data_IF_982792128125
#
_entry.id   IF_982792128125
#
_cell.length_a   1.000
_cell.length_b   1.000
_cell.length_c   1.000
_cell.angle_alpha   90.00
_cell.angle_beta   90.00
_cell.angle_gamma   90.00
#
_symmetry.space_group_name_H-M   'P 1'
#
loop_
_entity.id
_entity.type
_entity.pdbx_description
1 polymer ?
#
# COMPACT_ATOMS: atom_id res chain seq x y z
N UNK A 1 33.35 -6.88 -73.69
CA UNK A 1 32.52 -6.76 -71.90
C UNK A 1 31.78 -8.16 -71.61
N UNK A 2 32.03 -8.29 -70.60
CA UNK A 2 31.39 -9.89 -69.98
C UNK A 2 31.12 -8.48 -68.93
N UNK A 3 29.47 -8.51 -68.47
CA UNK A 3 28.78 -8.36 -67.99
C UNK A 3 28.55 -9.13 -66.02
N UNK A 4 29.11 -8.83 -65.25
CA UNK A 4 29.00 -9.33 -64.64
C UNK A 4 27.44 -9.41 -63.54
N UNK A 5 26.59 -10.45 -63.55
CA UNK A 5 25.85 -10.72 -62.93
C UNK A 5 25.29 -10.82 -61.84
N UNK A 6 25.27 -10.19 -60.82
CA UNK A 6 25.18 -10.22 -59.21
C UNK A 6 23.97 -10.95 -58.56
N UNK A 7 24.31 -11.81 -57.72
CA UNK A 7 23.79 -12.83 -57.18
C UNK A 7 22.38 -12.21 -56.38
N UNK A 8 21.31 -12.08 -56.85
CA UNK A 8 20.45 -12.19 -55.83
C UNK A 8 20.40 -12.68 -54.73
N UNK A 9 20.58 -12.18 -53.30
CA UNK A 9 20.26 -12.92 -51.90
C UNK A 9 19.36 -12.66 -51.83
N UNK A 10 18.16 -13.91 -52.16
CA UNK A 10 16.86 -13.71 -51.73
C UNK A 10 16.90 -14.08 -50.13
N UNK A 11 16.88 -13.60 -49.41
CA UNK A 11 16.73 -13.79 -47.98
C UNK A 11 14.96 -14.73 -47.63
N UNK A 12 15.03 -15.74 -47.93
CA UNK A 12 14.03 -16.57 -47.33
C UNK A 12 13.69 -16.19 -45.95
N UNK A 13 12.76 -14.98 -46.06
CA UNK A 13 11.75 -15.21 -44.87
C UNK A 13 11.03 -16.21 -44.35
N UNK A 14 11.51 -17.16 -43.45
CA UNK A 14 11.06 -18.26 -42.61
C UNK A 14 9.69 -17.71 -41.86
N UNK A 15 8.72 -17.81 -42.54
CA UNK A 15 7.41 -17.69 -41.73
C UNK A 15 7.57 -18.51 -40.67
N UNK A 16 6.52 -18.43 -39.37
CA UNK A 16 6.16 -18.85 -38.37
C UNK A 16 4.99 -19.94 -38.82
N UNK A 17 5.13 -21.21 -38.37
CA UNK A 17 4.96 -22.25 -38.71
C UNK A 17 3.37 -22.25 -38.16
N UNK A 18 2.10 -22.80 -38.40
CA UNK A 18 1.26 -22.62 -37.81
C UNK A 18 0.95 -23.54 -36.70
N UNK A 19 1.47 -24.60 -36.69
CA UNK A 19 2.09 -25.55 -35.28
C UNK A 19 3.01 -24.94 -34.39
N UNK A 20 3.77 -23.74 -34.34
CA UNK A 20 4.45 -23.28 -33.54
C UNK A 20 3.91 -22.63 -32.86
N UNK A 21 2.82 -21.50 -33.56
CA UNK A 21 2.09 -20.82 -32.57
C UNK A 21 1.21 -21.31 -32.03
N UNK A 22 0.89 -22.72 -32.54
CA UNK A 22 -0.32 -23.10 -31.22
C UNK A 22 0.31 -23.98 -30.29
N UNK A 23 1.49 -24.71 -30.41
CA UNK A 23 2.74 -24.83 -29.02
C UNK A 23 2.94 -23.61 -28.16
N UNK A 24 3.43 -22.22 -28.76
CA UNK A 24 3.26 -21.58 -27.62
C UNK A 24 2.04 -20.63 -26.98
N UNK A 25 0.77 -20.97 -27.88
CA UNK A 25 -0.08 -20.86 -26.92
C UNK A 25 -0.91 -21.56 -25.68
N UNK A 26 -0.24 -23.02 -26.07
CA UNK A 26 -0.93 -24.43 -25.06
C UNK A 26 -0.18 -24.03 -24.32
N UNK A 27 1.69 -23.77 -24.07
CA UNK A 27 2.53 -23.60 -23.32
C UNK A 27 1.84 -22.39 -22.32
N UNK A 28 1.50 -21.27 -22.86
CA UNK A 28 0.93 -19.95 -22.04
C UNK A 28 -0.31 -20.35 -21.43
N UNK A 29 -0.69 -21.22 -21.89
CA UNK A 29 -2.29 -21.21 -21.18
C UNK A 29 -1.68 -22.06 -20.22
N UNK A 30 -0.35 -23.11 -20.00
CA UNK A 30 -0.26 -23.80 -19.04
C UNK A 30 0.00 -22.80 -17.46
N UNK A 31 1.28 -22.14 -18.13
CA UNK A 31 1.58 -21.26 -17.22
C UNK A 31 0.67 -20.41 -16.93
N UNK A 32 -0.62 -19.85 -17.40
CA UNK A 32 -1.61 -18.93 -17.12
C UNK A 32 -2.45 -19.80 -15.83
N UNK A 33 -2.42 -20.82 -15.75
CA UNK A 33 -3.33 -21.66 -14.89
C UNK A 33 -3.21 -21.75 -13.76
N UNK A 34 -1.32 -21.90 -13.42
CA UNK A 34 -1.01 -21.82 -12.70
C UNK A 34 -0.76 -20.69 -11.71
N UNK A 35 0.18 -19.46 -12.56
CA UNK A 35 0.20 -18.20 -12.26
C UNK A 35 -1.22 -17.40 -11.50
N UNK A 36 -2.35 -17.95 -11.85
CA UNK A 36 -3.58 -17.37 -11.29
C UNK A 36 -4.18 -17.51 -10.14
N UNK A 37 -3.17 -19.05 -9.91
CA UNK A 37 -4.16 -19.41 -8.28
C UNK A 37 -2.90 -19.08 -7.01
N UNK A 38 -1.75 -18.43 -7.94
CA UNK A 38 -0.64 -17.94 -7.28
C UNK A 38 -1.14 -16.25 -6.52
N UNK A 39 -1.90 -15.54 -7.45
CA UNK A 39 -2.15 -14.42 -7.31
C UNK A 39 -2.95 -14.06 -6.16
N UNK A 40 -4.18 -15.11 -5.85
CA UNK A 40 -5.42 -14.70 -5.20
C UNK A 40 -5.29 -14.89 -3.81
N UNK A 41 -3.90 -15.51 -3.53
CA UNK A 41 -3.02 -15.61 -2.19
C UNK A 41 -2.31 -14.31 -1.43
N UNK A 42 -1.80 -13.35 -2.73
CA UNK A 42 -1.51 -12.38 -2.21
C UNK A 42 -2.35 -11.19 -1.98
N UNK A 43 -3.42 -10.99 -2.94
CA UNK A 43 -4.54 -9.86 -2.13
C UNK A 43 -4.49 -9.91 -0.26
N UNK A 44 -4.64 -10.58 0.22
CA UNK A 44 -5.24 -10.86 1.74
C UNK A 44 -3.62 -10.54 2.48
N UNK A 45 -2.43 -10.71 1.98
CA UNK A 45 -1.19 -10.61 2.47
C UNK A 45 -0.83 -9.32 2.32
N UNK A 46 -1.11 -8.31 1.45
CA UNK A 46 -1.13 -6.93 0.67
C UNK A 46 -1.62 -6.00 1.56
N UNK A 47 -3.36 -6.53 1.65
CA UNK A 47 -3.87 -5.53 2.62
C UNK A 47 -3.80 -5.14 4.43
N UNK A 48 -3.44 -6.66 4.86
CA UNK A 48 -2.60 -6.66 6.12
C UNK A 48 -1.34 -5.79 6.72
N UNK A 49 -0.86 -5.90 5.43
CA UNK A 49 0.56 -5.30 5.57
C UNK A 49 0.32 -3.80 5.54
N UNK A 50 -0.45 -3.78 4.75
CA UNK A 50 -1.19 -1.79 4.57
C UNK A 50 -1.46 -1.56 5.43
N UNK A 51 -2.60 -1.96 6.13
CA UNK A 51 -3.24 -2.21 7.56
C UNK A 51 -2.37 -1.64 8.93
N UNK A 52 -1.26 -2.62 8.85
CA UNK A 52 -0.40 -2.80 9.94
C UNK A 52 0.38 -1.48 9.48
N UNK A 53 0.81 -1.10 8.21
CA UNK A 53 1.76 0.56 7.92
C UNK A 53 1.10 1.59 8.24
N UNK A 54 -0.62 1.77 7.85
CA UNK A 54 -1.12 2.80 8.02
C UNK A 54 -1.44 2.87 9.30
N UNK A 55 -1.23 2.02 10.39
CA UNK A 55 -1.79 1.92 12.08
C UNK A 55 -0.19 1.99 12.31
N UNK A 56 0.59 1.88 12.45
CA UNK A 56 2.21 2.09 12.50
C UNK A 56 2.64 3.98 12.08
N UNK A 57 1.85 4.03 11.38
CA UNK A 57 2.23 6.10 10.44
C UNK A 57 1.21 6.50 11.45
N UNK A 58 0.06 6.21 11.59
CA UNK A 58 -0.69 6.43 12.79
C UNK A 58 -0.50 7.15 13.94
N UNK A 59 -0.02 5.83 14.53
CA UNK A 59 0.95 5.66 15.38
C UNK A 59 1.69 6.37 16.24
N UNK A 60 2.98 6.76 15.17
CA UNK A 60 4.04 7.40 15.19
C UNK A 60 3.60 9.22 15.49
N UNK A 61 2.62 9.35 13.98
CA UNK A 61 2.17 10.69 13.99
C UNK A 61 1.17 11.18 15.48
N UNK A 62 0.74 10.24 16.09
CA UNK A 62 -0.42 10.13 17.61
C UNK A 62 0.87 10.43 18.60
N UNK A 63 1.91 9.52 18.22
CA UNK A 63 2.66 10.10 19.63
C UNK A 63 3.56 11.48 19.19
N UNK A 64 3.96 11.92 17.86
CA UNK A 64 4.54 12.65 18.22
C UNK A 64 3.56 14.00 18.27
N UNK A 65 2.70 14.01 18.18
CA UNK A 65 1.87 15.38 17.85
C UNK A 65 1.69 15.15 19.71
N UNK A 66 1.53 14.41 20.38
CA UNK A 66 1.33 14.36 22.04
C UNK A 66 2.45 15.27 22.37
N UNK A 67 3.73 14.28 21.81
CA UNK A 67 4.96 15.06 22.08
C UNK A 67 5.09 16.51 22.14
N UNK A 68 4.68 17.27 21.21
CA UNK A 68 4.60 18.61 20.86
C UNK A 68 3.91 19.21 21.46
N UNK A 69 2.85 18.44 22.59
CA UNK A 69 1.78 19.00 23.60
C UNK A 69 0.13 19.35 22.60
N UNK A 70 -0.06 18.48 21.92
CA UNK A 70 -0.89 18.95 20.92
C UNK A 70 -2.53 18.33 22.08
N UNK A 71 -3.73 18.65 21.99
CA UNK A 71 -4.38 18.15 22.84
C UNK A 71 -5.33 17.42 21.81
N UNK A 72 -5.79 16.48 21.90
CA UNK A 72 -6.95 15.70 21.50
C UNK A 72 -8.53 15.92 22.41
N UNK A 73 -9.72 16.29 22.09
CA UNK A 73 -11.05 16.89 22.15
C UNK A 73 -11.37 15.43 23.41
N UNK A 74 -11.05 13.56 22.89
CA UNK A 74 -11.16 12.90 23.68
C UNK A 74 -10.40 11.97 23.35
N UNK A 75 -10.35 11.31 23.87
CA UNK A 75 -8.78 10.28 23.81
C UNK A 75 -9.84 8.86 23.78
N UNK A 76 -10.44 8.79 22.70
CA UNK A 76 -11.17 7.60 22.14
C UNK A 76 -10.49 7.38 20.60
N UNK A 77 -10.56 6.11 20.68
CA UNK A 77 -9.54 5.20 18.93
C UNK A 77 -10.03 6.18 17.59
N UNK A 78 -11.39 6.34 17.62
CA UNK A 78 -12.17 6.82 16.52
C UNK A 78 -12.15 8.31 16.32
N UNK A 79 -12.26 9.48 17.62
CA UNK A 79 -11.88 10.27 17.55
C UNK A 79 -10.32 10.68 17.58
N UNK A 80 -9.72 9.98 17.84
CA UNK A 80 -8.03 10.06 17.66
C UNK A 80 -7.82 10.14 16.17
N UNK A 81 -7.82 8.93 15.39
CA UNK A 81 -8.14 8.88 14.01
C UNK A 81 -8.55 9.88 13.25
N UNK A 82 -9.80 10.08 13.42
CA UNK A 82 -10.66 11.28 12.78
C UNK A 82 -10.13 12.28 12.71
N UNK A 83 -9.56 13.14 14.18
CA UNK A 83 -8.61 14.44 14.29
C UNK A 83 -7.42 13.83 13.31
N UNK A 84 -6.61 12.82 13.30
CA UNK A 84 -5.37 12.90 12.74
C UNK A 84 -5.61 12.78 11.06
N UNK A 85 -6.61 12.18 10.50
CA UNK A 85 -6.69 11.62 9.29
C UNK A 85 -8.06 12.99 8.68
N UNK A 86 -8.37 13.73 9.45
CA UNK A 86 -9.22 14.65 9.15
C UNK A 86 -8.81 16.00 7.94
N UNK A 87 -9.74 16.63 7.74
CA UNK A 87 -8.68 18.35 6.66
C UNK A 87 -8.36 19.02 7.48
N UNK A 88 -8.42 19.01 8.55
CA UNK A 88 -7.42 20.07 9.63
C UNK A 88 -6.25 19.73 10.26
N UNK A 89 -6.02 18.22 10.45
CA UNK A 89 -5.29 17.65 11.11
C UNK A 89 -5.36 17.85 12.81
N UNK A 90 -4.34 18.05 13.51
CA UNK A 90 -4.16 18.53 14.46
C UNK A 90 -3.00 19.09 15.18
N UNK A 91 -2.79 20.48 15.86
CA UNK A 91 -1.58 21.18 15.62
C UNK A 91 -1.04 21.21 17.20
N UNK A 92 0.21 21.00 17.23
CA UNK A 92 1.07 21.37 18.55
C UNK A 92 0.46 22.80 19.35
N UNK A 93 1.26 22.49 20.22
CA UNK A 93 1.41 23.48 21.22
C UNK A 93 2.23 24.42 21.93
N UNK A 94 2.34 25.74 21.80
CA UNK A 94 3.68 26.72 22.87
C UNK A 94 4.68 27.10 21.42
N UNK A 95 5.27 26.26 21.56
CA UNK A 95 6.71 27.13 20.34
C UNK A 95 6.33 26.03 19.21
N UNK A 96 5.52 24.75 18.95
CA UNK A 96 5.12 23.93 18.18
C UNK A 96 3.62 24.41 17.12
N UNK A 97 3.32 25.29 17.66
CA UNK A 97 2.03 25.85 16.95
C UNK A 97 1.46 25.66 15.93
N UNK A 98 2.80 26.06 14.90
CA UNK A 98 2.65 26.69 13.96
C UNK A 98 2.75 25.00 12.84
N UNK A 99 3.28 24.10 14.34
CA UNK A 99 3.57 22.54 13.43
C UNK A 99 2.47 21.66 13.79
N UNK A 100 1.64 21.52 12.69
CA UNK A 100 0.37 20.11 12.73
C UNK A 100 0.69 19.06 12.07
N UNK A 101 0.07 18.26 12.65
CA UNK A 101 0.10 16.36 12.22
C UNK A 101 -0.88 15.91 11.64
N UNK A 102 -0.96 15.27 10.18
CA UNK A 102 -2.02 14.69 9.70
C UNK A 102 -1.46 13.65 9.04
N UNK A 103 -2.05 12.83 8.53
CA UNK A 103 -1.88 11.62 7.95
C UNK A 103 -3.22 11.30 6.78
N UNK A 104 -2.33 11.44 5.18
CA UNK A 104 -3.41 11.63 3.97
C UNK A 104 -4.21 10.09 3.94
N UNK A 105 -5.24 9.52 4.50
CA UNK A 105 -5.82 8.17 4.18
C UNK A 105 -6.98 8.32 3.54
N UNK A 106 -7.70 7.48 2.80
CA UNK A 106 -8.78 7.11 1.92
C UNK A 106 -9.94 7.05 2.87
N UNK A 107 -10.85 7.49 3.09
CA UNK A 107 -11.92 6.52 4.10
C UNK A 107 -12.31 4.87 3.94
N UNK A 108 -12.03 4.45 3.17
CA UNK A 108 -11.92 2.58 3.48
C UNK A 108 -10.56 2.40 4.53
N UNK A 109 -8.96 2.80 4.03
CA UNK A 109 -8.17 2.98 4.46
C UNK A 109 -8.33 2.95 6.11
N UNK A 110 -8.93 4.54 6.37
CA UNK A 110 -9.26 4.97 7.84
C UNK A 110 -10.25 4.14 8.46
N UNK A 111 -11.44 3.27 7.91
CA UNK A 111 -12.33 2.49 8.68
C UNK A 111 -11.59 1.32 8.63
N UNK A 112 -10.57 0.62 7.63
CA UNK A 112 -9.78 -0.68 7.78
C UNK A 112 -9.13 -0.12 9.21
N UNK A 113 -8.53 1.07 9.58
CA UNK A 113 -6.93 1.26 10.65
C UNK A 113 -8.22 1.18 11.98
N UNK A 114 -9.56 1.66 12.04
CA UNK A 114 -10.36 1.85 12.95
C UNK A 114 -10.56 0.10 13.63
N UNK A 115 -10.42 -0.49 12.23
CA UNK A 115 -11.13 -1.87 13.30
C UNK A 115 -10.16 -3.18 13.41
N UNK A 116 -8.93 -2.58 12.75
CA UNK A 116 -7.76 -2.97 13.19
C UNK A 116 -6.32 -2.59 14.62
N UNK A 117 -7.21 -1.04 14.80
CA UNK A 117 -6.28 -0.58 15.81
C UNK A 117 -7.26 -0.44 17.28
N UNK A 118 -6.00 -0.70 18.24
CA UNK A 118 -6.28 -0.05 19.75
C UNK A 118 -5.37 0.76 19.80
N UNK A 119 -6.44 1.66 20.78
CA UNK A 119 -5.86 3.06 21.63
C UNK A 119 -5.85 2.00 23.26
N UNK A 120 -4.46 2.26 23.57
CA UNK A 120 -3.84 1.28 24.71
C UNK A 120 -3.45 2.37 25.86
N UNK A 121 -3.78 2.73 27.08
CA UNK A 121 -3.23 3.76 28.16
C UNK A 121 -2.07 2.39 28.87
N UNK A 122 -1.17 3.50 28.70
CA UNK A 122 0.26 2.87 29.43
C UNK A 122 -0.19 2.91 30.83
N UNK A 123 -0.71 2.47 32.03
CA UNK A 123 -1.10 2.39 33.21
C UNK A 123 -0.45 3.54 33.88
N UNK A 124 0.42 4.65 33.62
CA UNK A 124 -0.15 5.83 34.16
C UNK A 124 -1.08 6.82 34.36
N UNK A 125 -2.30 6.49 33.49
CA UNK A 125 -3.20 7.88 33.52
C UNK A 125 -2.84 8.84 32.47
N UNK A 126 -1.49 8.80 31.58
CA UNK A 126 -0.83 9.90 31.25
C UNK A 126 -1.02 9.77 29.84
N UNK A 127 -0.58 8.48 29.47
CA UNK A 127 -0.05 7.94 28.31
C UNK A 127 -0.78 7.09 26.94
N UNK A 128 -0.88 7.32 25.97
CA UNK A 128 -2.04 6.76 25.09
C UNK A 128 -1.22 6.42 24.12
N UNK A 129 -1.24 4.81 23.67
CA UNK A 129 -0.40 4.40 22.32
C UNK A 129 -1.36 3.61 21.85
N UNK A 130 -1.26 4.03 20.52
CA UNK A 130 -2.16 3.62 19.23
C UNK A 130 -1.27 1.94 19.22
N UNK A 131 -1.80 0.81 19.15
CA UNK A 131 -1.12 -0.28 18.44
C UNK A 131 -2.08 -0.79 17.46
N UNK A 132 -1.61 -1.53 16.74
CA UNK A 132 -2.32 -2.45 15.64
C UNK A 132 -2.43 -4.00 16.59
N UNK A 133 -3.87 -4.29 16.58
CA UNK A 133 -4.36 -5.40 16.51
C UNK A 133 -4.24 -6.84 16.59
N UNK A 134 -4.64 -6.56 14.88
CA UNK A 134 -4.60 -7.64 14.21
C UNK A 134 -6.15 -8.66 14.08
N UNK A 135 -6.94 -8.30 14.03
CA UNK A 135 -7.98 -8.99 13.02
C UNK A 135 -8.15 -9.44 11.76
#
# INVERSE_FOLDING_TARGET
MKSLQKPNNVIANKGFSLVELLVVIAVIGVIASIAVQAIGGFFGVTNRTKIRQNTQTLAWVFANARASGATFVTYDKDSVIDALTGPSGVHGRGSMASVFFKVSMNPEEVLEVKNAASLVEDGSGEEFRLIFTGQ
#
